data_IF_318719768934
#
_entry.id   IF_318719768934
#
_cell.length_a   1.000
_cell.length_b   1.000
_cell.length_c   1.000
_cell.angle_alpha   90.00
_cell.angle_beta   90.00
_cell.angle_gamma   90.00
#
_symmetry.space_group_name_H-M   'P 1'
#
loop_
_entity.id
_entity.type
_entity.pdbx_description
1 polymer ?
#
# COMPACT_ATOMS: atom_id res chain seq x y z
N UNK A 1 -42.46 -1.51 -42.51
CA UNK A 1 -41.56 -2.44 -41.59
C UNK A 1 -41.12 -1.89 -40.78
N UNK A 2 -41.68 -1.58 -39.50
CA UNK A 2 -40.86 -1.32 -38.07
C UNK A 2 -39.37 -1.90 -37.96
N UNK A 3 -38.59 -0.86 -38.86
CA UNK A 3 -37.21 -1.57 -38.16
C UNK A 3 -36.20 -0.92 -36.77
N UNK A 4 -36.41 -1.83 -36.13
CA UNK A 4 -35.40 -1.11 -34.74
C UNK A 4 -33.82 -0.08 -34.84
N UNK A 5 -34.91 1.20 -33.97
CA UNK A 5 -33.83 2.56 -34.28
C UNK A 5 -32.47 1.99 -33.54
N UNK A 6 -31.10 2.41 -33.42
CA UNK A 6 -29.98 2.55 -32.54
C UNK A 6 -30.07 3.52 -31.97
N UNK A 7 -30.14 2.88 -30.61
CA UNK A 7 -30.50 4.55 -29.43
C UNK A 7 -29.21 4.85 -29.51
N UNK A 8 -29.23 6.45 -28.72
CA UNK A 8 -28.26 7.06 -28.86
C UNK A 8 -26.69 6.62 -27.38
N UNK A 9 -27.68 5.86 -27.21
CA UNK A 9 -26.40 4.78 -26.18
C UNK A 9 -25.85 4.18 -26.46
N UNK A 10 -26.23 3.33 -27.40
CA UNK A 10 -25.31 2.58 -28.06
C UNK A 10 -24.44 3.19 -29.09
N UNK A 11 -24.77 4.36 -29.55
CA UNK A 11 -23.75 5.56 -30.30
C UNK A 11 -22.51 5.50 -29.37
N UNK A 12 -22.94 6.27 -27.84
CA UNK A 12 -21.88 6.70 -27.21
C UNK A 12 -21.19 5.71 -26.34
N UNK A 13 -21.41 4.63 -26.21
CA UNK A 13 -20.79 3.17 -25.96
C UNK A 13 -19.89 2.82 -27.04
N UNK A 14 -20.52 2.45 -28.43
CA UNK A 14 -19.31 2.28 -29.15
C UNK A 14 -18.15 3.06 -29.60
N UNK A 15 -18.76 4.47 -29.51
CA UNK A 15 -17.68 5.95 -29.38
C UNK A 15 -16.56 6.00 -28.35
N UNK A 16 -17.12 5.49 -27.27
CA UNK A 16 -16.23 5.36 -25.78
C UNK A 16 -15.29 4.69 -25.91
N UNK A 17 -15.46 3.09 -26.44
CA UNK A 17 -14.75 2.13 -26.79
C UNK A 17 -13.46 2.51 -27.61
N UNK A 18 -13.97 3.70 -28.88
CA UNK A 18 -13.19 3.50 -30.11
C UNK A 18 -12.21 4.61 -29.28
N UNK A 19 -12.71 5.61 -28.48
CA UNK A 19 -11.48 7.16 -28.11
C UNK A 19 -10.56 6.38 -27.00
N UNK A 20 -11.41 5.15 -26.05
CA UNK A 20 -10.36 4.14 -25.23
C UNK A 20 -9.05 3.82 -25.58
N UNK A 21 -9.83 3.00 -26.85
CA UNK A 21 -8.39 2.11 -27.53
C UNK A 21 -7.54 2.72 -28.52
N UNK A 22 -7.74 3.85 -28.47
CA UNK A 22 -6.85 5.01 -29.20
C UNK A 22 -5.79 5.88 -28.29
N UNK A 23 -6.49 5.83 -26.68
CA UNK A 23 -5.27 6.11 -25.69
C UNK A 23 -5.19 4.93 -24.93
N UNK A 24 -5.32 4.07 -24.97
CA UNK A 24 -4.45 3.28 -24.05
C UNK A 24 -3.18 2.86 -24.88
N UNK A 25 -2.28 2.26 -24.42
CA UNK A 25 -0.49 2.00 -24.78
C UNK A 25 -0.79 0.81 -25.77
N UNK A 26 -0.59 0.62 -26.75
CA UNK A 26 -0.29 -0.39 -28.04
C UNK A 26 -0.21 -1.70 -27.62
N UNK A 27 0.94 -1.48 -26.43
CA UNK A 27 1.37 -2.77 -26.36
C UNK A 27 0.52 -3.68 -25.08
N UNK A 28 -0.52 -2.97 -24.54
CA UNK A 28 -1.41 -3.42 -23.58
C UNK A 28 -2.25 -4.40 -24.03
N UNK A 29 -2.58 -5.39 -23.65
CA UNK A 29 -3.61 -6.79 -24.17
C UNK A 29 -5.10 -5.95 -23.76
N UNK A 30 -6.05 -5.83 -24.31
CA UNK A 30 -7.47 -5.22 -24.32
C UNK A 30 -8.39 -6.81 -24.54
N UNK A 31 -9.22 -7.49 -23.17
CA UNK A 31 -10.15 -8.55 -23.64
C UNK A 31 -11.56 -7.82 -22.74
N UNK A 32 -12.26 -7.26 -24.04
CA UNK A 32 -13.92 -7.15 -24.39
C UNK A 32 -14.89 -8.02 -23.08
N UNK A 33 -15.57 -7.62 -22.35
CA UNK A 33 -16.55 -8.32 -21.61
C UNK A 33 -17.48 -8.70 -22.59
N UNK A 34 -18.40 -9.57 -23.26
CA UNK A 34 -19.32 -9.45 -24.19
C UNK A 34 -20.61 -9.73 -23.56
N UNK A 35 -20.57 -10.84 -22.89
CA UNK A 35 -21.96 -10.89 -21.87
C UNK A 35 -22.02 -10.71 -20.51
N UNK A 36 -23.01 -10.36 -20.22
CA UNK A 36 -23.26 -10.72 -18.27
C UNK A 36 -22.05 -10.07 -17.41
N UNK A 37 -21.71 -8.55 -18.37
CA UNK A 37 -20.72 -7.75 -17.56
C UNK A 37 -20.75 -7.53 -16.34
N UNK A 38 -22.05 -7.75 -15.66
CA UNK A 38 -21.94 -6.99 -14.03
C UNK A 38 -21.23 -5.73 -13.82
N UNK A 39 -21.40 -4.99 -14.95
CA UNK A 39 -20.64 -3.63 -14.37
C UNK A 39 -19.38 -3.76 -14.69
N UNK A 40 -18.27 -4.45 -15.20
CA UNK A 40 -17.33 -4.54 -16.03
C UNK A 40 -17.03 -4.65 -17.91
N UNK A 41 -16.88 -3.47 -18.01
CA UNK A 41 -16.71 -3.82 -19.69
C UNK A 41 -15.70 -4.41 -20.64
N UNK A 42 -13.69 -4.31 -19.94
CA UNK A 42 -13.23 -4.95 -20.44
C UNK A 42 -12.05 -4.94 -19.32
N UNK A 43 -11.28 -6.25 -19.22
CA UNK A 43 -10.04 -6.50 -18.67
C UNK A 43 -9.12 -5.96 -20.00
N UNK A 44 -7.41 -5.52 -18.69
CA UNK A 44 -6.21 -5.32 -19.91
C UNK A 44 -5.79 -5.86 -19.03
N UNK A 45 -4.19 -6.15 -19.67
CA UNK A 45 -3.52 -6.62 -19.28
C UNK A 45 -2.10 -5.36 -19.49
N UNK A 46 -1.48 -4.85 -18.37
CA UNK A 46 -0.80 -4.05 -18.56
C UNK A 46 0.25 -4.27 -18.82
N UNK A 47 0.91 -4.30 -19.65
CA UNK A 47 2.46 -4.79 -20.58
C UNK A 47 3.62 -3.47 -20.17
N UNK A 48 4.59 -4.16 -19.77
CA UNK A 48 5.71 -3.25 -19.16
C UNK A 48 6.79 -3.05 -20.58
N UNK A 49 7.84 -2.72 -20.09
CA UNK A 49 8.53 -1.73 -21.37
C UNK A 49 9.22 -3.43 -22.29
N UNK A 50 9.55 -4.45 -21.12
CA UNK A 50 10.39 -5.45 -21.88
C UNK A 50 9.31 -6.24 -22.70
N UNK A 51 8.16 -6.10 -22.79
CA UNK A 51 7.06 -6.40 -23.56
C UNK A 51 6.39 -8.18 -23.07
N UNK A 52 6.79 -8.25 -21.97
CA UNK A 52 6.53 -9.56 -20.93
C UNK A 52 5.31 -9.78 -20.73
N UNK A 53 4.52 -10.44 -20.83
CA UNK A 53 3.41 -10.64 -20.44
C UNK A 53 3.30 -11.33 -18.79
N UNK A 54 2.87 -10.64 -17.85
CA UNK A 54 3.12 -10.83 -16.58
C UNK A 54 2.05 -11.28 -15.84
N UNK A 55 0.47 -11.14 -16.16
CA UNK A 55 -0.56 -11.51 -15.73
C UNK A 55 -1.23 -10.16 -14.96
N UNK A 56 -0.22 -8.91 -15.10
CA UNK A 56 -0.80 -7.78 -14.57
C UNK A 56 -1.99 -7.65 -15.21
N UNK A 57 -3.22 -7.88 -14.14
CA UNK A 57 -4.84 -7.75 -14.93
C UNK A 57 -5.27 -6.69 -14.08
N UNK A 58 -5.96 -5.76 -14.95
CA UNK A 58 -6.98 -4.53 -14.50
C UNK A 58 -8.45 -4.96 -15.22
N UNK A 59 -9.59 -4.25 -14.45
CA UNK A 59 -10.89 -4.54 -14.98
C UNK A 59 -11.53 -3.09 -14.80
N UNK A 60 -11.79 -2.66 -16.16
CA UNK A 60 -12.12 -0.93 -16.48
C UNK A 60 -13.97 -1.18 -16.28
N UNK A 61 -14.73 -0.26 -16.05
CA UNK A 61 -15.75 -0.03 -16.36
C UNK A 61 -15.28 1.35 -17.01
N UNK A 62 -16.33 0.89 -18.50
CA UNK A 62 -16.40 2.78 -19.28
C UNK A 62 -17.53 3.14 -19.05
N UNK A 63 -17.40 4.80 -19.49
CA UNK A 63 -18.59 5.26 -19.39
C UNK A 63 -18.50 6.26 -20.39
N UNK A 64 -19.18 6.66 -21.06
CA UNK A 64 -19.40 7.91 -22.32
C UNK A 64 -20.15 8.83 -21.83
N UNK A 65 -19.78 10.26 -21.66
CA UNK A 65 -20.62 11.13 -21.89
C UNK A 65 -20.29 12.37 -22.82
N UNK A 66 -21.45 13.07 -23.15
CA UNK A 66 -21.01 13.93 -24.54
C UNK A 66 -20.02 15.00 -23.65
N UNK A 67 -20.29 16.00 -22.42
CA UNK A 67 -18.87 16.43 -21.81
C UNK A 67 -19.10 16.50 -20.42
N UNK A 68 -17.64 16.52 -20.01
CA UNK A 68 -17.64 16.43 -18.34
C UNK A 68 -17.22 17.40 -17.97
N UNK A 69 -18.14 18.33 -16.94
CA UNK A 69 -17.66 19.44 -16.82
C UNK A 69 -16.86 19.14 -15.40
N UNK A 70 -15.68 20.12 -15.45
CA UNK A 70 -14.57 19.81 -14.01
C UNK A 70 -14.61 20.99 -13.65
N UNK A 71 -14.78 21.12 -11.95
CA UNK A 71 -14.49 21.99 -10.97
C UNK A 71 -13.72 22.21 -10.31
N UNK A 72 -12.63 23.03 -9.96
CA UNK A 72 -11.60 22.90 -9.03
C UNK A 72 -10.81 21.58 -9.48
N UNK A 73 -10.59 21.01 -10.45
CA UNK A 73 -9.58 19.99 -11.04
C UNK A 73 -10.77 18.60 -10.96
N UNK A 74 -12.25 18.38 -10.40
CA UNK A 74 -12.60 17.67 -10.20
C UNK A 74 -14.21 17.45 -11.10
N UNK A 75 -14.37 16.38 -11.15
CA UNK A 75 -15.61 16.18 -12.08
C UNK A 75 -16.14 14.91 -11.01
N UNK A 76 -17.45 14.40 -11.28
CA UNK A 76 -18.73 13.59 -10.37
C UNK A 76 -19.13 12.87 -11.07
N UNK A 77 -19.21 11.40 -11.47
CA UNK A 77 -20.29 10.32 -12.15
C UNK A 77 -20.72 9.78 -10.73
N UNK A 78 -21.90 10.15 -11.00
CA UNK A 78 -23.03 9.95 -9.90
C UNK A 78 -24.05 8.76 -10.60
N UNK A 79 -24.93 7.96 -9.58
CA UNK A 79 -25.74 6.76 -10.28
C UNK A 79 -25.14 5.82 -10.32
N UNK A 80 -23.60 5.28 -9.75
CA UNK A 80 -23.37 3.74 -9.97
C UNK A 80 -24.34 3.25 -8.85
N UNK A 81 -24.78 2.15 -9.21
CA UNK A 81 -25.57 1.24 -7.92
C UNK A 81 -24.53 0.55 -7.17
N UNK A 82 -25.38 0.66 -5.45
CA UNK A 82 -24.27 -0.19 -5.13
C UNK A 82 -23.87 -1.31 -5.28
N UNK A 83 -24.95 -1.87 -5.55
CA UNK A 83 -24.54 -3.27 -5.87
C UNK A 83 -23.03 -3.99 -6.83
N UNK A 84 -23.36 -2.69 -7.78
CA UNK A 84 -22.29 -2.70 -8.63
C UNK A 84 -21.09 -2.27 -7.75
N UNK A 85 -21.08 -1.42 -7.02
CA UNK A 85 -19.68 -0.97 -6.55
C UNK A 85 -19.49 -2.32 -5.46
N UNK A 86 -20.26 -3.25 -4.78
CA UNK A 86 -19.90 -3.96 -3.90
C UNK A 86 -19.14 -5.25 -4.68
N UNK A 87 -19.64 -5.35 -6.21
CA UNK A 87 -19.00 -6.43 -7.09
C UNK A 87 -17.56 -5.51 -6.93
N UNK A 88 -17.71 -4.60 -7.72
CA UNK A 88 -16.01 -4.39 -8.17
C UNK A 88 -15.22 -4.33 -6.97
N UNK A 89 -15.62 -3.85 -5.39
CA UNK A 89 -14.53 -4.35 -4.31
C UNK A 89 -14.05 -5.70 -3.81
N UNK A 90 -15.03 -6.50 -4.62
CA UNK A 90 -15.07 -7.90 -3.97
C UNK A 90 -13.84 -8.71 -4.96
N UNK A 91 -13.96 -7.89 -6.32
CA UNK A 91 -13.10 -8.67 -7.48
C UNK A 91 -11.22 -8.49 -7.04
N UNK A 92 -10.13 -9.75 -7.44
CA UNK A 92 -9.31 -9.91 -7.15
C UNK A 92 -8.68 -8.77 -7.42
N UNK A 93 -8.75 -8.29 -9.44
CA UNK A 93 -8.17 -7.69 -9.63
C UNK A 93 -8.57 -6.26 -9.33
N UNK A 94 -7.48 -5.16 -9.38
CA UNK A 94 -7.86 -3.42 -9.37
C UNK A 94 -9.00 -3.19 -10.43
N UNK A 95 -10.42 -2.51 -9.46
CA UNK A 95 -11.26 -1.79 -10.67
C UNK A 95 -11.14 -0.43 -11.04
N UNK A 96 -11.06 -0.15 -12.41
CA UNK A 96 -11.30 1.91 -12.43
C UNK A 96 -12.41 1.69 -13.14
N UNK A 97 -12.94 3.07 -12.81
CA UNK A 97 -14.33 3.78 -13.82
C UNK A 97 -13.02 4.54 -14.65
N UNK A 98 -13.42 4.23 -16.01
CA UNK A 98 -13.09 5.27 -17.13
C UNK A 98 -13.72 5.72 -17.58
N UNK A 99 -14.16 7.50 -17.93
CA UNK A 99 -15.05 7.92 -18.11
C UNK A 99 -14.28 8.54 -19.50
N UNK A 100 -14.95 8.59 -20.39
CA UNK A 100 -14.74 9.09 -21.60
C UNK A 100 -15.15 10.74 -22.04
N UNK A 101 -14.90 11.38 -22.62
CA UNK A 101 -15.67 12.81 -23.00
C UNK A 101 -15.75 12.91 -24.11
N UNK A 102 -16.95 12.51 -25.17
CA UNK A 102 -17.02 12.68 -26.34
C UNK A 102 -16.80 13.58 -27.45
N UNK A 103 -16.97 14.99 -26.75
CA UNK A 103 -16.75 16.44 -27.08
C UNK A 103 -14.98 16.52 -27.16
N UNK A 104 -14.38 16.06 -26.55
CA UNK A 104 -12.86 16.38 -26.83
C UNK A 104 -11.87 14.99 -26.60
N UNK A 105 -12.58 13.90 -27.26
CA UNK A 105 -11.98 12.71 -27.32
C UNK A 105 -11.28 12.16 -25.79
N UNK A 106 -11.34 12.73 -24.70
CA UNK A 106 -10.22 12.86 -23.32
C UNK A 106 -10.75 11.35 -22.74
N UNK A 107 -10.07 11.12 -22.16
CA UNK A 107 -10.86 9.42 -21.15
C UNK A 107 -10.02 9.69 -19.63
N UNK A 108 -10.69 9.67 -18.65
CA UNK A 108 -10.36 9.99 -17.37
C UNK A 108 -10.41 8.13 -16.83
N UNK A 109 -9.75 8.20 -16.05
CA UNK A 109 -9.96 7.26 -14.75
C UNK A 109 -10.19 7.63 -13.62
N UNK A 110 -10.85 6.64 -12.56
CA UNK A 110 -10.73 6.53 -11.04
C UNK A 110 -10.77 5.15 -10.73
N UNK A 111 -9.39 4.99 -9.53
CA UNK A 111 -9.36 3.98 -9.10
C UNK A 111 -10.34 3.77 -7.77
N UNK A 112 -11.30 2.50 -8.04
CA UNK A 112 -12.26 2.12 -6.77
C UNK A 112 -11.99 1.95 -5.72
N UNK A 113 -11.05 0.69 -5.62
CA UNK A 113 -10.93 0.59 -3.94
C UNK A 113 -10.08 1.71 -3.20
N UNK A 114 -9.20 2.27 -3.97
CA UNK A 114 -8.56 3.70 -3.48
C UNK A 114 -10.20 5.03 -3.03
N UNK A 115 -10.51 5.17 -3.84
CA UNK A 115 -11.91 6.22 -3.50
C UNK A 115 -12.27 5.43 -2.17
N UNK A 116 -12.63 3.93 -2.51
CA UNK A 116 -13.61 3.28 -0.84
C UNK A 116 -12.38 3.40 0.30
N UNK A 117 -11.29 3.47 0.76
CA UNK A 117 -10.55 3.29 1.39
C UNK A 117 -10.29 5.12 2.18
N UNK A 118 -10.40 5.88 1.01
CA UNK A 118 -10.95 7.50 1.59
C UNK A 118 -12.57 7.62 2.06
N UNK A 119 -13.15 6.74 2.33
CA UNK A 119 -14.71 6.68 2.79
C UNK A 119 -15.33 7.40 1.91
N UNK A 120 -15.09 7.19 0.64
CA UNK A 120 -15.93 8.40 0.01
C UNK A 120 -17.68 7.08 -0.99
N UNK A 121 -17.75 5.73 -0.29
CA UNK A 121 -18.46 5.25 -0.30
C UNK A 121 -19.00 5.00 0.61
N UNK A 122 -18.87 5.58 1.99
CA UNK A 122 -19.28 5.26 3.49
C UNK A 122 -20.88 5.35 3.68
N UNK A 123 -21.84 6.27 3.09
CA UNK A 123 -22.61 6.25 3.07
C UNK A 123 -23.79 5.04 2.88
N UNK A 124 -25.59 5.43 2.94
CA UNK A 124 -26.03 4.02 2.89
C UNK A 124 -26.78 3.97 1.25
N UNK A 125 -26.62 5.03 0.73
CA UNK A 125 -27.48 5.29 -0.34
C UNK A 125 -27.55 4.19 -1.37
N UNK A 126 -28.26 4.01 -2.27
CA UNK A 126 -28.64 3.00 -3.37
C UNK A 126 -28.00 3.07 -4.49
N UNK A 127 -27.04 4.60 -4.71
CA UNK A 127 -26.20 4.66 -5.25
C UNK A 127 -24.93 5.49 -4.76
N UNK A 128 -24.01 5.30 -5.41
CA UNK A 128 -22.53 6.29 -4.93
C UNK A 128 -22.35 6.62 -5.96
N UNK A 129 -21.49 7.82 -5.93
CA UNK A 129 -20.98 9.19 -7.03
C UNK A 129 -19.22 8.73 -7.06
N UNK A 130 -18.81 8.64 -8.15
CA UNK A 130 -17.66 8.94 -8.40
C UNK A 130 -16.32 9.70 -8.67
N UNK A 131 -15.99 9.93 -8.04
CA UNK A 131 -14.72 11.52 -8.32
C UNK A 131 -13.78 10.94 -9.25
N UNK A 132 -13.65 11.93 -9.90
CA UNK A 132 -12.91 11.99 -11.46
C UNK A 132 -12.06 13.31 -11.36
N UNK A 133 -10.55 13.31 -11.06
CA UNK A 133 -9.50 14.40 -11.42
C UNK A 133 -8.98 14.43 -12.89
N UNK A 134 -8.66 15.67 -12.93
CA UNK A 134 -8.57 15.98 -14.58
C UNK A 134 -6.90 15.81 -15.12
N UNK A 135 -6.13 15.49 -13.77
CA UNK A 135 -5.25 14.62 -13.98
C UNK A 135 -4.53 13.37 -13.97
N UNK A 136 -5.78 12.70 -13.63
CA UNK A 136 -6.18 10.74 -13.91
C UNK A 136 -6.48 10.89 -15.30
N UNK A 137 -6.00 11.29 -16.34
CA UNK A 137 -6.23 10.95 -17.52
C UNK A 137 -5.04 9.86 -18.41
N UNK A 138 -5.13 9.39 -19.67
CA UNK A 138 -4.25 8.27 -20.15
C UNK A 138 -3.27 9.09 -21.04
N UNK A 139 -3.23 10.62 -20.86
CA UNK A 139 -1.90 11.18 -21.26
C UNK A 139 -0.40 10.31 -20.55
N UNK A 140 0.93 10.84 -21.16
CA UNK A 140 2.10 10.47 -20.78
C UNK A 140 2.35 10.67 -19.06
N UNK A 141 2.24 11.88 -18.16
CA UNK A 141 1.64 11.65 -17.07
C UNK A 141 0.10 10.49 -16.54
N UNK A 142 -0.42 10.55 -17.14
CA UNK A 142 -1.97 9.84 -16.53
C UNK A 142 -1.50 8.38 -16.25
N UNK A 143 -0.71 8.26 -17.49
CA UNK A 143 -0.48 6.68 -17.46
C UNK A 143 0.68 5.95 -16.83
N UNK A 144 1.61 7.00 -16.39
CA UNK A 144 2.41 6.53 -14.77
C UNK A 144 1.71 6.72 -13.91
N UNK A 145 0.92 7.90 -13.34
CA UNK A 145 -0.20 7.79 -12.23
C UNK A 145 -1.08 6.41 -12.28
N UNK A 146 -1.87 6.32 -13.27
CA UNK A 146 -2.69 5.07 -13.81
C UNK A 146 -1.74 3.73 -13.18
N UNK A 147 -0.50 3.65 -13.68
CA UNK A 147 0.78 2.64 -13.29
C UNK A 147 0.96 2.33 -11.65
N UNK A 148 1.40 3.75 -11.41
CA UNK A 148 1.59 3.45 -9.94
C UNK A 148 0.33 3.17 -9.40
N UNK A 149 -1.11 3.54 -9.38
CA UNK A 149 -1.79 3.27 -8.87
C UNK A 149 -2.59 2.01 -9.14
N UNK A 150 -2.27 1.09 -9.80
CA UNK A 150 -2.37 -0.01 -10.11
C UNK A 150 -1.42 -0.99 -9.16
N UNK A 151 0.35 -1.12 -9.50
CA UNK A 151 0.65 -1.29 -8.43
C UNK A 151 0.61 -1.13 -7.09
N UNK A 152 0.28 0.08 -6.53
CA UNK A 152 0.10 0.14 -5.52
C UNK A 152 -1.28 -0.77 -5.15
N UNK A 153 -2.36 -0.90 -5.99
CA UNK A 153 -3.77 -2.08 -5.74
C UNK A 153 -2.89 -3.37 -5.64
N UNK A 154 -2.21 -3.71 -6.54
CA UNK A 154 -1.41 -5.04 -6.21
C UNK A 154 -0.82 -5.53 -5.24
N UNK A 155 0.08 -4.35 -4.72
CA UNK A 155 0.90 -4.79 -3.41
C UNK A 155 -0.29 -4.33 -1.90
N UNK A 156 -1.35 -3.92 -2.47
CA UNK A 156 -2.04 -3.41 -1.29
C UNK A 156 -2.28 -4.31 0.19
N UNK A 157 -2.31 -5.47 -0.43
CA UNK A 157 -2.51 -6.52 0.71
C UNK A 157 -0.82 -6.87 2.19
N UNK A 158 -0.47 -6.43 1.21
CA UNK A 158 1.38 -7.03 1.70
C UNK A 158 1.50 -5.40 2.47
N UNK A 159 1.01 -4.15 2.09
CA UNK A 159 1.15 -3.07 2.59
C UNK A 159 0.40 -3.03 4.14
N UNK A 160 -1.25 -2.99 3.39
CA UNK A 160 -1.52 -3.14 4.89
C UNK A 160 -1.34 -4.52 5.54
N UNK A 161 -0.52 -5.18 5.71
CA UNK A 161 -0.14 -6.00 6.68
C UNK A 161 1.56 -5.71 7.30
N UNK A 162 2.21 -5.04 6.52
CA UNK A 162 3.10 -3.57 6.71
C UNK A 162 2.83 -2.91 7.66
N UNK A 163 1.18 -2.47 7.63
CA UNK A 163 0.97 -0.97 8.22
C UNK A 163 0.79 -1.89 9.79
N UNK A 164 -0.03 -3.13 9.62
CA UNK A 164 -0.35 -3.93 11.25
C UNK A 164 0.83 -3.74 12.09
N UNK A 165 1.47 -5.20 10.87
CA UNK A 165 2.70 -5.54 11.74
C UNK A 165 3.55 -4.35 12.08
N UNK A 166 4.05 -3.49 11.37
CA UNK A 166 5.29 -2.01 12.05
C UNK A 166 4.51 -1.61 13.32
N UNK A 167 3.17 -1.27 12.79
CA UNK A 167 2.35 -0.32 14.56
C UNK A 167 2.24 -1.35 15.67
N UNK A 168 1.78 -2.94 15.51
CA UNK A 168 1.91 -3.91 16.54
C UNK A 168 3.66 -4.39 17.53
N UNK A 169 4.68 -4.03 16.26
CA UNK A 169 5.56 -4.48 16.82
C UNK A 169 6.91 -3.00 16.88
N UNK A 170 6.16 -1.62 16.54
CA UNK A 170 6.88 -0.67 16.56
C UNK A 170 7.89 -0.78 17.72
N UNK A 171 7.40 -1.15 19.38
CA UNK A 171 8.26 -1.27 20.15
C UNK A 171 9.30 -2.26 20.90
N UNK A 172 9.22 -3.02 19.62
CA UNK A 172 10.34 -4.38 19.48
C UNK A 172 11.75 -3.37 18.66
N UNK A 173 11.44 -2.45 17.76
CA UNK A 173 12.47 -1.87 16.99
C UNK A 173 13.58 -1.25 18.01
N UNK A 174 13.08 -0.78 19.08
CA UNK A 174 14.07 -0.10 19.93
C UNK A 174 15.07 -0.88 20.57
N UNK A 175 14.71 -1.66 21.27
CA UNK A 175 16.01 -3.26 21.90
C UNK A 175 16.68 -3.26 20.27
N UNK A 176 16.01 -3.76 19.71
CA UNK A 176 16.86 -4.51 18.55
C UNK A 176 17.54 -3.65 17.74
N UNK A 177 17.60 -1.87 17.49
CA UNK A 177 18.49 -1.21 17.30
C UNK A 177 20.01 -0.98 17.93
N UNK A 178 19.15 -1.07 19.51
CA UNK A 178 19.86 -0.93 20.57
C UNK A 178 21.30 -1.74 20.55
N UNK A 179 20.66 -3.32 20.69
CA UNK A 179 21.38 -4.36 20.53
C UNK A 179 22.65 -4.59 19.16
N UNK A 180 22.47 -3.98 18.17
CA UNK A 180 23.05 -4.12 17.34
C UNK A 180 23.87 -3.02 16.90
N UNK A 181 23.83 -1.36 18.00
CA UNK A 181 24.50 -0.71 18.31
C UNK A 181 25.57 -0.93 18.81
N UNK A 182 25.52 -1.76 20.45
CA UNK A 182 26.09 -1.73 21.43
C UNK A 182 27.39 -3.08 20.89
N UNK A 183 26.89 -3.74 20.29
CA UNK A 183 28.04 -4.88 19.77
C UNK A 183 28.64 -4.77 18.67
N UNK A 184 29.79 -5.46 18.80
CA UNK A 184 31.69 -5.16 18.48
C UNK A 184 30.88 -5.85 16.66
N UNK A 185 31.74 -4.29 16.04
CA UNK A 185 31.23 -4.74 14.63
C UNK A 185 32.19 -5.74 13.67
N UNK A 186 32.85 -6.28 14.38
CA UNK A 186 33.71 -7.40 13.58
C UNK A 186 32.94 -8.88 13.91
N UNK A 187 32.14 -8.83 14.62
CA UNK A 187 31.13 -10.29 14.88
C UNK A 187 29.84 -10.37 14.09
N UNK A 188 29.74 -11.31 13.99
CA UNK A 188 28.17 -11.60 12.98
C UNK A 188 26.82 -11.73 13.90
N UNK A 189 25.94 -11.23 13.29
CA UNK A 189 24.82 -11.52 14.51
C UNK A 189 24.16 -12.56 14.37
N UNK A 190 23.44 -12.91 15.37
CA UNK A 190 23.03 -14.27 15.43
C UNK A 190 21.86 -14.79 14.40
N UNK A 191 21.24 -15.29 14.75
CA UNK A 191 19.89 -16.00 13.66
C UNK A 191 18.78 -15.01 13.85
N UNK A 192 18.36 -15.43 15.12
CA UNK A 192 17.86 -14.57 15.91
C UNK A 192 17.26 -13.04 15.05
N UNK A 193 18.53 -12.49 15.67
CA UNK A 193 18.80 -10.68 14.93
C UNK A 193 18.77 -10.19 13.43
N UNK A 194 18.89 -11.63 13.00
CA UNK A 194 19.27 -11.71 11.30
C UNK A 194 17.56 -11.80 10.76
N UNK A 195 16.82 -12.59 11.76
CA UNK A 195 15.44 -12.51 11.32
C UNK A 195 14.53 -11.61 11.42
N UNK A 196 14.53 -10.98 12.70
CA UNK A 196 14.36 -9.54 13.16
C UNK A 196 14.69 -8.58 12.11
N UNK A 197 16.04 -8.32 12.13
CA UNK A 197 15.98 -7.46 11.03
C UNK A 197 15.52 -7.58 9.74
N UNK A 198 15.57 -8.57 9.24
CA UNK A 198 14.80 -8.90 7.71
C UNK A 198 13.35 -8.35 7.71
N UNK A 199 12.63 -9.04 8.82
CA UNK A 199 11.27 -8.51 8.80
C UNK A 199 11.06 -6.99 9.14
N UNK A 200 11.45 -6.35 10.06
CA UNK A 200 11.36 -5.21 10.52
C UNK A 200 11.81 -3.93 8.80
N UNK A 201 13.09 -4.70 8.19
CA UNK A 201 13.27 -4.21 6.88
C UNK A 201 12.65 -3.92 6.17
N UNK A 202 11.81 -5.01 5.74
CA UNK A 202 10.89 -5.57 4.86
C UNK A 202 9.67 -4.58 5.09
N UNK A 203 9.08 -4.37 6.41
CA UNK A 203 8.06 -3.54 6.68
C UNK A 203 8.45 -1.78 6.66
N UNK A 204 9.82 -1.37 6.80
CA UNK A 204 10.46 -0.73 6.53
C UNK A 204 10.51 -0.04 4.73
N UNK A 205 10.89 -1.38 4.24
CA UNK A 205 10.97 -1.34 2.19
C UNK A 205 9.60 -1.02 1.73
N UNK A 206 8.59 -1.86 2.66
CA UNK A 206 6.92 -1.68 1.86
C UNK A 206 6.10 -0.37 2.15
N UNK A 207 6.55 0.32 3.08
CA UNK A 207 5.99 1.87 3.96
C UNK A 207 6.75 2.53 3.55
N UNK A 208 7.90 2.86 3.33
CA UNK A 208 8.30 3.82 3.13
C UNK A 208 8.12 4.03 1.64
N UNK A 209 8.45 3.15 0.58
CA UNK A 209 8.25 3.34 -0.73
C UNK A 209 6.57 3.57 -1.07
N UNK A 210 5.44 3.10 -0.55
CA UNK A 210 3.92 3.57 -0.74
C UNK A 210 3.38 4.37 0.28
N UNK A 211 3.85 4.76 1.20
CA UNK A 211 3.35 5.93 2.08
C UNK A 211 4.08 7.14 1.97
N UNK A 212 5.61 7.33 1.70
CA UNK A 212 6.23 8.51 1.72
C UNK A 212 6.80 8.21 0.08
N UNK A 213 6.60 7.49 -0.60
CA UNK A 213 7.22 7.34 -2.05
C UNK A 213 8.78 7.92 -2.20
N UNK A 214 9.47 7.01 -1.02
CA UNK A 214 10.96 6.76 -0.87
C UNK A 214 11.17 5.13 -2.01
N UNK A 215 12.59 5.33 -2.25
CA UNK A 215 12.83 4.38 -3.10
C UNK A 215 14.17 3.82 -2.14
N UNK A 216 13.60 2.63 -0.86
CA UNK A 216 14.48 2.03 -0.02
C UNK A 216 15.45 0.80 -1.04
N UNK A 217 17.21 0.60 -0.41
CA UNK A 217 17.34 -0.51 -1.36
C UNK A 217 16.76 -1.57 -1.15
N UNK A 218 17.13 -2.74 -1.62
CA UNK A 218 16.45 -3.86 -1.59
C UNK A 218 17.33 -4.44 -0.93
N UNK A 219 17.01 -5.69 0.16
CA UNK A 219 17.21 -6.50 1.07
C UNK A 219 19.08 -7.07 0.67
N UNK A 220 18.58 -7.40 -0.85
CA UNK A 220 19.70 -8.33 -0.93
C UNK A 220 21.14 -7.44 -1.09
N UNK A 221 21.13 -5.99 -1.10
CA UNK A 221 22.26 -4.60 -1.16
C UNK A 221 22.44 -4.93 0.02
N UNK A 222 21.97 -4.86 1.26
CA UNK A 222 22.64 -5.49 2.76
C UNK A 222 23.73 -6.33 2.41
N UNK A 223 23.14 -7.65 2.00
CA UNK A 223 23.86 -8.98 1.73
C UNK A 223 25.04 -8.59 0.79
N UNK A 224 25.08 -7.83 -0.03
CA UNK A 224 26.02 -8.03 -0.64
C UNK A 224 27.16 -6.49 -0.31
N UNK A 225 26.55 -5.66 0.45
CA UNK A 225 27.54 -4.87 1.51
C UNK A 225 28.31 -5.69 2.79
N UNK A 226 27.77 -7.05 3.34
CA UNK A 226 28.25 -7.46 3.91
C UNK A 226 29.09 -8.76 4.01
N UNK A 227 29.37 -8.93 2.32
CA UNK A 227 30.66 -9.55 1.32
C UNK A 227 31.32 -8.63 1.20
N UNK A 228 31.10 -7.44 0.90
CA UNK A 228 32.22 -6.37 0.70
C UNK A 228 33.22 -6.28 2.15
N UNK A 229 32.39 -5.99 3.29
CA UNK A 229 32.65 -5.40 4.69
C UNK A 229 33.76 -6.69 4.62
N UNK A 230 33.20 -8.31 4.95
CA UNK A 230 34.19 -9.33 5.20
C UNK A 230 35.72 -9.57 4.18
N UNK A 231 35.19 -9.46 3.26
CA UNK A 231 36.33 -9.31 1.90
C UNK A 231 37.81 -8.07 2.33
N UNK A 232 37.01 -6.74 3.20
CA UNK A 232 37.74 -5.82 3.20
C UNK A 232 38.70 -5.75 4.63
N UNK A 233 37.84 -6.66 5.24
CA UNK A 233 38.78 -6.65 6.56
C UNK A 233 38.99 -7.74 7.08
N UNK A 234 38.79 -8.70 6.35
CA UNK A 234 39.41 -9.38 6.16
C UNK A 234 38.74 -10.96 7.31
N UNK A 235 37.40 -10.80 7.60
CA UNK A 235 36.44 -11.35 8.10
C UNK A 235 36.33 -13.03 7.52
N UNK A 236 36.24 -13.80 8.37
CA UNK A 236 35.59 -15.13 7.97
C UNK A 236 34.17 -14.75 7.46
N UNK A 237 33.99 -15.72 6.42
CA UNK A 237 32.09 -15.54 5.74
C UNK A 237 31.54 -15.82 6.69
N UNK A 238 30.13 -15.42 6.78
CA UNK A 238 28.99 -16.06 7.22
C UNK A 238 27.65 -15.98 7.11
N UNK A 239 26.46 -16.77 7.07
CA UNK A 239 25.42 -16.91 6.88
C UNK A 239 24.78 -15.44 6.99
N UNK A 240 25.17 -14.81 8.02
CA UNK A 240 24.50 -13.20 9.13
C UNK A 240 25.36 -12.29 8.83
N UNK A 241 24.58 -11.47 8.54
CA UNK A 241 25.45 -9.62 8.92
C UNK A 241 26.17 -9.86 9.90
N UNK A 242 26.96 -9.07 9.72
CA UNK A 242 28.09 -8.46 10.27
C UNK A 242 27.64 -7.04 11.32
N UNK A 243 27.73 -6.94 12.76
CA UNK A 243 27.23 -6.13 13.78
C UNK A 243 27.35 -5.13 12.68
N UNK A 244 28.76 -5.11 12.06
CA UNK A 244 28.93 -3.53 11.21
C UNK A 244 27.47 -2.91 10.25
N UNK A 245 27.44 -3.92 9.39
CA UNK A 245 26.88 -3.56 8.18
C UNK A 245 25.23 -3.09 8.87
N UNK A 246 24.76 -3.97 9.92
CA UNK A 246 23.31 -3.31 10.84
C UNK A 246 23.87 -2.50 11.02
N UNK A 247 24.77 -2.11 11.74
CA UNK A 247 24.51 -0.69 11.90
C UNK A 247 24.90 0.27 11.12
N UNK A 248 25.25 0.23 10.05
CA UNK A 248 24.85 1.08 8.44
C UNK A 248 23.38 0.89 7.93
N UNK A 249 23.13 -0.08 8.18
CA UNK A 249 21.51 -0.33 7.71
C UNK A 249 20.47 1.06 8.46
N UNK A 250 20.72 0.22 9.58
CA UNK A 250 20.11 1.23 10.73
C UNK A 250 19.98 3.09 10.77
N UNK A 251 21.12 3.37 10.67
CA UNK A 251 21.79 4.42 10.73
C UNK A 251 21.43 5.31 9.17
N UNK A 252 20.87 4.26 7.54
CA UNK A 252 20.46 4.63 7.04
C UNK A 252 19.43 4.82 7.13
N UNK A 253 18.33 4.18 7.49
CA UNK A 253 16.51 3.86 7.53
C UNK A 253 15.97 4.02 8.16
N UNK A 254 16.40 4.22 9.89
CA UNK A 254 15.48 4.56 11.03
C UNK A 254 15.00 5.24 10.54
N UNK A 255 15.07 6.60 9.95
CA UNK A 255 14.62 7.76 9.73
C UNK A 255 12.86 7.52 9.19
N UNK A 256 13.74 6.87 7.95
CA UNK A 256 12.42 7.13 7.04
C UNK A 256 11.44 5.52 7.78
N UNK A 257 12.36 5.15 8.29
CA UNK A 257 11.35 3.74 9.22
C UNK A 257 10.38 4.76 9.59
N UNK A 258 10.63 5.10 11.01
CA UNK A 258 10.23 6.38 11.87
C UNK A 258 9.01 6.80 11.07
N UNK A 259 9.12 7.77 10.20
CA UNK A 259 8.21 8.36 9.45
C UNK A 259 7.21 7.38 8.85
N UNK A 260 7.32 6.36 8.39
CA UNK A 260 6.77 4.95 7.57
C UNK A 260 5.60 4.54 8.97
N UNK A 261 6.10 4.66 9.90
CA UNK A 261 5.38 4.11 11.63
C UNK A 261 4.66 5.03 11.64
N UNK A 262 4.32 6.62 11.62
CA UNK A 262 3.74 7.50 11.78
C UNK A 262 2.91 7.60 10.47
N UNK A 263 3.22 7.72 9.39
CA UNK A 263 2.30 7.65 8.10
C UNK A 263 1.27 6.97 8.12
N UNK A 264 1.84 5.69 8.55
CA UNK A 264 0.52 4.69 8.88
C UNK A 264 -0.52 4.63 9.94
N UNK A 265 0.24 4.83 11.16
CA UNK A 265 -0.57 5.11 12.42
C UNK A 265 -1.78 6.88 12.22
N UNK A 266 -1.12 7.21 10.95
CA UNK A 266 -2.20 8.89 10.88
C UNK A 266 -2.89 8.29 9.84
N UNK A 267 -2.88 6.92 9.10
CA UNK A 267 -3.67 6.69 7.79
C UNK A 267 -4.86 6.09 8.99
N UNK A 268 -4.27 5.00 9.95
CA UNK A 268 -4.88 4.15 10.54
C UNK A 268 -6.35 4.97 11.33
N UNK A 269 -5.69 5.96 12.04
CA UNK A 269 -6.40 6.58 12.68
C UNK A 269 -7.06 7.73 12.51
N UNK A 270 -6.55 8.32 11.42
CA UNK A 270 -7.18 9.78 11.29
C UNK A 270 -7.95 9.72 9.30
N UNK A 271 -6.94 9.42 8.44
CA UNK A 271 -7.04 9.90 7.26
C UNK A 271 -7.79 8.60 6.42
N UNK A 272 -7.90 7.13 6.39
CA UNK A 272 -8.75 6.22 6.60
C UNK A 272 -9.42 5.21 7.72
N UNK A 273 -9.67 5.88 9.13
CA UNK A 273 -10.37 5.60 9.97
C UNK A 273 -11.20 4.55 10.10
N UNK A 274 -12.53 5.24 9.18
CA UNK A 274 -13.41 3.88 8.99
C UNK A 274 -13.16 2.67 8.36
N UNK A 275 -11.94 2.52 6.91
CA UNK A 275 -11.82 1.57 6.65
C UNK A 275 -10.79 0.59 7.49
N UNK A 276 -10.09 0.89 8.04
CA UNK A 276 -8.93 0.12 8.95
C UNK A 276 -10.06 -0.57 10.27
N UNK A 277 -10.68 0.75 10.50
CA UNK A 277 -11.79 -0.55 12.36
C UNK A 277 -12.60 -1.12 11.34
N UNK A 278 -13.40 -1.26 10.12
CA UNK A 278 -14.00 -2.78 9.93
C UNK A 278 -12.63 -3.85 9.26
N UNK A 279 -11.54 -3.00 8.61
CA UNK A 279 -10.54 -4.09 7.87
C UNK A 279 -9.93 -4.66 9.10
N UNK A 280 -8.78 -4.30 10.61
CA UNK A 280 -8.35 -4.94 11.44
C UNK A 280 -8.74 -3.89 12.94
N UNK A 281 -10.12 -4.65 13.15
CA UNK A 281 -11.33 -3.96 14.05
C UNK A 281 -9.84 -4.06 15.68
N UNK A 282 -9.62 -5.26 15.70
CA UNK A 282 -8.51 -5.34 17.13
C UNK A 282 -7.35 -4.46 17.15
N UNK A 283 -6.52 -4.22 15.62
CA UNK A 283 -5.58 -3.39 15.75
C UNK A 283 -6.17 -1.75 15.75
N UNK A 284 -7.19 -1.40 15.51
CA UNK A 284 -8.28 0.09 15.83
C UNK A 284 -8.35 0.06 17.04
N UNK A 285 -9.02 -0.78 17.59
CA UNK A 285 -9.24 -0.52 18.74
C UNK A 285 -7.80 -0.53 19.96
N UNK A 286 -7.03 -1.78 19.37
CA UNK A 286 -5.59 -1.59 20.45
C UNK A 286 -5.31 -0.31 20.25
N UNK A 287 -5.09 1.11 19.00
CA UNK A 287 -4.55 2.00 19.08
C UNK A 287 -5.50 3.54 19.52
N UNK A 288 -6.99 2.90 19.85
CA UNK A 288 -7.53 3.83 20.66
C UNK A 288 -7.20 3.45 22.14
N UNK A 289 -7.55 2.50 22.16
CA UNK A 289 -6.82 2.25 24.09
C UNK A 289 -5.48 2.22 24.21
N UNK A 290 -4.65 2.26 23.54
CA UNK A 290 -3.12 2.67 24.15
C UNK A 290 -2.81 3.14 22.55
N UNK A 291 -3.13 4.40 22.16
CA UNK A 291 -2.10 5.50 21.71
C UNK A 291 -0.58 5.93 21.27
N UNK A 292 -0.41 5.20 20.12
CA UNK A 292 0.89 5.37 20.44
C UNK A 292 1.41 6.91 20.55
N UNK A 293 2.27 6.85 21.30
CA UNK A 293 2.88 8.70 21.75
C UNK A 293 4.51 8.85 21.00
N UNK A 294 4.53 9.36 19.90
CA UNK A 294 5.68 9.28 18.85
C UNK A 294 5.42 11.17 19.04
N UNK A 295 6.11 11.47 20.58
CA UNK A 295 6.74 12.29 20.43
C UNK A 295 8.35 12.67 19.68
N UNK A 296 8.01 13.84 18.99
CA UNK A 296 9.11 13.56 18.06
C UNK A 296 10.88 13.88 18.80
N UNK A 297 10.64 14.55 20.31
CA UNK A 297 12.19 14.59 20.99
C UNK A 297 12.16 13.00 22.15
N UNK A 298 11.23 12.44 21.93
CA UNK A 298 11.13 11.35 22.92
C UNK A 298 11.46 10.18 21.97
N UNK A 299 11.29 9.73 20.48
CA UNK A 299 11.43 8.60 19.45
C UNK A 299 13.09 8.66 19.77
N UNK A 300 14.14 9.93 19.40
CA UNK A 300 15.29 9.70 19.56
C UNK A 300 15.75 9.64 20.89
N UNK A 301 15.40 10.27 21.97
CA UNK A 301 15.50 10.26 23.39
C UNK A 301 15.86 8.57 23.87
N UNK A 302 14.49 7.72 23.88
CA UNK A 302 14.30 6.32 23.87
C UNK A 302 15.62 5.38 23.30
N UNK A 303 16.07 5.38 22.17
CA UNK A 303 17.03 4.73 21.78
C UNK A 303 17.95 5.27 21.87
N UNK A 304 18.20 6.55 22.46
CA UNK A 304 19.98 7.27 22.58
C UNK A 304 19.92 7.55 23.89
N UNK A 305 19.25 8.20 25.18
CA UNK A 305 19.63 8.40 26.06
C UNK A 305 19.25 7.15 27.31
N UNK A 306 19.12 6.16 26.79
CA UNK A 306 19.67 4.64 28.34
C UNK A 306 18.62 4.42 29.03
N UNK A 307 17.25 4.87 28.56
CA UNK A 307 16.22 4.90 29.11
C UNK A 307 16.17 3.18 29.78
N UNK A 308 16.16 2.45 28.93
CA UNK A 308 16.27 0.77 28.74
C UNK A 308 18.02 0.43 29.16
N UNK A 309 18.52 1.43 30.22
CA UNK A 309 19.82 0.90 30.68
C UNK A 309 19.57 -0.55 31.15
N UNK A 310 18.87 -0.89 31.73
CA UNK A 310 18.56 -2.20 32.88
C UNK A 310 17.75 -3.24 32.24
N UNK A 311 17.00 -2.72 30.70
CA UNK A 311 16.34 -3.25 29.81
C UNK A 311 17.57 -4.26 28.98
N UNK A 312 18.63 -3.74 28.56
CA UNK A 312 19.52 -4.16 27.28
C UNK A 312 20.85 -4.52 28.06
N UNK A 313 21.22 -5.01 29.30
CA UNK A 313 22.30 -6.14 30.09
C UNK A 313 22.39 -7.23 29.35
N UNK A 314 20.90 -7.74 29.30
CA UNK A 314 20.74 -9.14 28.66
C UNK A 314 19.31 -9.49 27.38
N UNK A 315 19.69 -8.29 26.55
CA UNK A 315 18.23 -8.23 25.23
C UNK A 315 17.96 -9.44 24.82
N UNK A 316 18.36 -10.49 24.80
CA UNK A 316 17.92 -11.71 24.73
C UNK A 316 16.77 -12.38 25.69
N UNK A 317 17.32 -12.06 27.03
CA UNK A 317 16.32 -12.14 28.04
C UNK A 317 14.92 -11.84 27.60
N UNK A 318 14.73 -10.16 27.12
CA UNK A 318 13.73 -9.34 27.09
C UNK A 318 12.99 -9.78 26.23
N UNK A 319 13.28 -10.48 25.25
CA UNK A 319 12.80 -10.99 23.87
C UNK A 319 12.01 -11.97 24.24
N UNK A 320 12.28 -12.88 25.35
CA UNK A 320 12.25 -14.40 25.79
C UNK A 320 11.60 -14.79 27.14
N UNK A 321 11.82 -13.80 27.89
CA UNK A 321 10.98 -14.00 29.05
C UNK A 321 9.22 -13.63 29.18
N UNK A 322 8.28 -14.30 28.95
CA UNK A 322 6.98 -14.55 28.96
C UNK A 322 6.11 -13.19 30.00
N UNK A 323 5.93 -12.20 29.32
CA UNK A 323 5.15 -11.62 30.08
C UNK A 323 4.11 -12.60 30.72
N UNK A 324 4.26 -12.33 31.80
CA UNK A 324 3.61 -13.46 33.55
C UNK A 324 2.94 -12.40 33.57
N UNK A 325 2.06 -11.50 32.69
CA UNK A 325 0.90 -10.65 32.97
C UNK A 325 -0.21 -11.06 32.00
N UNK A 326 -1.25 -11.66 32.45
CA UNK A 326 -2.30 -11.78 31.79
C UNK A 326 -3.33 -11.12 31.56
N UNK A 327 -3.51 -10.63 30.44
CA UNK A 327 -4.79 -9.48 30.06
C UNK A 327 -6.14 -9.79 30.86
N UNK A 328 -6.45 -9.33 31.86
CA UNK A 328 -7.73 -9.10 32.39
C UNK A 328 -8.90 -9.10 31.46
N UNK A 329 -9.05 -8.27 30.46
CA UNK A 329 -9.73 -7.62 29.22
C UNK A 329 -10.08 -8.59 28.24
N UNK A 330 -8.80 -10.13 28.35
CA UNK A 330 -9.42 -10.57 27.24
C UNK A 330 -10.60 -11.93 27.71
N UNK A 331 -10.51 -12.15 29.13
CA UNK A 331 -11.54 -12.58 29.96
C UNK A 331 -13.12 -12.19 29.70
N UNK A 332 -13.40 -11.02 29.45
CA UNK A 332 -14.51 -10.43 29.26
C UNK A 332 -15.24 -10.55 27.71
N UNK A 333 -14.33 -10.74 26.85
CA UNK A 333 -14.07 -10.33 25.53
C UNK A 333 -14.24 -11.70 24.65
N UNK A 334 -13.89 -12.87 25.76
CA UNK A 334 -14.38 -14.52 25.41
C UNK A 334 -15.48 -14.44 26.23
N UNK A 335 -16.44 -13.80 27.31
CA UNK A 335 -17.27 -14.19 27.75
C UNK A 335 -18.94 -13.38 27.27
N UNK A 336 -18.55 -13.01 26.00
CA UNK A 336 -19.78 -11.65 25.44
C UNK A 336 -19.44 -12.35 24.10
#
# INVERSE_FOLDING_TARGET
MQLPKRSDQHIIESDSFTALRQVLPRQWVIREVSERDYGIDLYIEIVGREQLLSGDMAALQLKGKKALKFVNGRATFSGIKRETLNYWLSLPVPVFLCAVCLTTRKCYWANIKSQNRQGRFGSSSKTVSIQLTNEDDFSDNGLMAFSISYTREKRWPEIENAIEKSLMLFNTLGPLVLICKRSQGNLPCSTTIQYLVNQHYEYHWLLSKYLLGKKPKLLSYWYEQNISYQASTNLPPSLTLYYKVLQDLFRSTLGDYRDSIIAAYELVMELQAHYFAHRFPFLFAHLEARPHTFLMDDWYSRYFFDEYENETAYPEMLYFEDFNEFDPDLDELIRS
#
